data_IF_778946742186
#
_entry.id   IF_778946742186
#
_cell.length_a   1.000
_cell.length_b   1.000
_cell.length_c   1.000
_cell.angle_alpha   90.00
_cell.angle_beta   90.00
_cell.angle_gamma   90.00
#
_symmetry.space_group_name_H-M   'P 1'
#
loop_
_entity.id
_entity.type
_entity.pdbx_description
1 polymer ?
#
# COMPACT_ATOMS: atom_id res chain seq x y z
N UNK A 1 -39.02 25.08 50.48
CA UNK A 1 -39.68 24.80 49.29
C UNK A 1 -38.82 25.11 48.08
N UNK A 2 -37.41 24.46 48.02
CA UNK A 2 -36.56 24.75 46.97
C UNK A 2 -36.54 23.95 45.82
N UNK A 3 -36.48 23.98 44.41
CA UNK A 3 -36.69 23.33 43.39
C UNK A 3 -35.08 23.45 42.55
N UNK A 4 -34.38 22.57 43.08
CA UNK A 4 -33.59 22.63 41.99
C UNK A 4 -33.86 22.06 40.24
N UNK A 5 -33.88 23.03 39.81
CA UNK A 5 -33.77 22.67 38.33
C UNK A 5 -32.09 22.42 37.56
N UNK A 6 -32.05 20.48 37.62
CA UNK A 6 -31.33 19.78 36.98
C UNK A 6 -31.31 20.75 35.89
N UNK A 7 -30.52 21.32 34.83
CA UNK A 7 -30.00 21.42 33.79
C UNK A 7 -29.34 20.48 33.17
N UNK A 8 -29.70 19.02 32.39
CA UNK A 8 -29.26 18.21 31.74
C UNK A 8 -28.74 18.40 30.52
N UNK A 9 -27.33 18.75 30.44
CA UNK A 9 -26.68 19.25 29.37
C UNK A 9 -26.19 18.24 28.75
N UNK A 10 -27.44 18.28 27.35
CA UNK A 10 -26.84 16.93 26.41
C UNK A 10 -25.81 17.47 25.71
N UNK A 11 -25.02 16.40 25.65
CA UNK A 11 -23.42 17.21 24.65
C UNK A 11 -23.58 16.30 23.74
N UNK A 12 -24.06 16.98 22.46
CA UNK A 12 -23.98 16.31 21.60
C UNK A 12 -22.88 16.77 20.86
N UNK A 13 -22.44 15.18 21.41
CA UNK A 13 -21.17 14.59 20.42
C UNK A 13 -21.16 14.54 18.65
N UNK A 14 -21.37 15.91 18.08
CA UNK A 14 -21.23 15.66 16.56
C UNK A 14 -20.04 14.79 16.41
N UNK A 15 -20.07 13.47 15.58
CA UNK A 15 -18.68 12.76 15.22
C UNK A 15 -18.39 13.83 13.78
N UNK A 16 -16.79 13.80 14.67
CA UNK A 16 -16.10 14.16 13.82
C UNK A 16 -15.62 13.79 12.60
N UNK A 17 -16.33 14.34 11.92
CA UNK A 17 -16.51 13.81 10.41
C UNK A 17 -14.53 13.88 9.91
N UNK A 18 -14.13 12.52 9.81
CA UNK A 18 -12.55 13.00 9.44
C UNK A 18 -12.77 13.49 8.18
N UNK A 19 -12.40 14.40 7.58
CA UNK A 19 -12.07 15.03 6.71
C UNK A 19 -11.45 13.80 5.54
N UNK A 20 -12.28 13.18 4.58
CA UNK A 20 -11.33 12.27 3.75
C UNK A 20 -10.52 13.39 2.70
N UNK A 21 -9.49 12.96 2.39
CA UNK A 21 -8.19 13.87 1.41
C UNK A 21 -8.83 13.63 0.29
N UNK A 22 -9.00 15.05 -0.55
CA UNK A 22 -9.71 14.87 -1.36
C UNK A 22 -8.46 14.42 -2.86
N UNK A 23 -8.42 13.91 -3.86
CA UNK A 23 -7.59 13.87 -4.98
C UNK A 23 -8.30 13.87 -6.42
N UNK A 24 -6.97 14.40 -7.12
CA UNK A 24 -6.96 15.26 -8.33
C UNK A 24 -5.98 13.41 -9.33
N UNK A 25 -6.66 13.37 -10.09
CA UNK A 25 -5.70 12.61 -11.00
C UNK A 25 -5.65 13.11 -12.16
N UNK A 26 -4.94 13.31 -12.79
CA UNK A 26 -4.15 14.24 -14.21
C UNK A 26 -4.86 13.80 -15.48
N UNK A 27 -5.11 14.58 -16.59
CA UNK A 27 -5.08 13.34 -17.86
C UNK A 27 -3.88 12.97 -18.71
N UNK A 28 -2.99 13.17 -18.15
CA UNK A 28 -1.70 12.30 -18.55
C UNK A 28 -1.98 10.73 -18.12
N UNK A 29 -2.75 10.33 -17.09
CA UNK A 29 -3.07 9.11 -16.79
C UNK A 29 -4.19 8.61 -17.65
N UNK A 30 -5.35 9.23 -18.07
CA UNK A 30 -6.04 8.62 -18.95
C UNK A 30 -5.18 8.21 -20.65
N UNK A 31 -3.89 8.61 -20.84
CA UNK A 31 -3.77 8.40 -21.96
C UNK A 31 -2.84 6.95 -21.85
N UNK A 32 -2.87 6.62 -20.44
CA UNK A 32 -2.23 5.17 -20.20
C UNK A 32 -3.11 3.95 -20.58
N UNK A 33 -2.70 2.81 -21.23
CA UNK A 33 -3.64 2.23 -21.33
C UNK A 33 -3.86 1.13 -20.28
N UNK A 34 -5.38 1.21 -20.05
CA UNK A 34 -5.55 0.16 -18.62
C UNK A 34 -5.73 1.17 -17.66
N UNK A 35 -5.10 2.36 -17.43
CA UNK A 35 -4.80 3.16 -16.52
C UNK A 35 -6.61 2.87 -15.50
N UNK A 36 -7.39 3.19 -15.74
CA UNK A 36 -8.81 2.74 -14.98
C UNK A 36 -8.74 1.46 -14.31
N UNK A 37 -7.55 0.37 -15.17
CA UNK A 37 -8.70 -0.87 -14.55
C UNK A 37 -7.16 -1.09 -13.16
N UNK A 38 -6.36 -0.33 -13.77
CA UNK A 38 -5.25 -0.26 -12.10
C UNK A 38 -5.53 0.23 -11.18
N UNK A 39 -5.89 1.33 -11.64
CA UNK A 39 -6.48 2.31 -10.44
C UNK A 39 -7.72 1.60 -9.49
N UNK A 40 -8.86 1.18 -10.08
CA UNK A 40 -9.69 0.23 -9.37
C UNK A 40 -9.24 -1.00 -8.46
N UNK A 41 -8.08 -1.76 -9.68
CA UNK A 41 -7.29 -2.45 -8.88
C UNK A 41 -6.61 -2.31 -7.32
N UNK A 42 -5.97 -1.45 -7.50
CA UNK A 42 -5.00 -0.83 -6.26
C UNK A 42 -6.55 -0.56 -5.25
N UNK A 43 -7.44 -0.01 -5.65
CA UNK A 43 -8.39 0.16 -4.39
C UNK A 43 -8.97 -1.15 -3.92
N UNK A 44 -8.70 -1.58 -4.72
CA UNK A 44 -9.43 -3.83 -3.99
C UNK A 44 -8.43 -4.23 -3.99
N UNK A 45 -6.56 -4.15 -4.16
CA UNK A 45 -5.60 -4.79 -2.76
C UNK A 45 -5.80 -3.93 -1.50
N UNK A 46 -6.35 -2.85 -1.40
CA UNK A 46 -6.30 -1.70 0.13
C UNK A 46 -7.64 -2.48 0.43
N UNK A 47 -8.58 -1.92 -0.38
CA UNK A 47 -9.76 -2.72 0.44
C UNK A 47 -10.30 -4.03 0.88
N UNK A 48 -9.77 -4.94 0.68
CA UNK A 48 -9.44 -6.49 0.59
C UNK A 48 -8.10 -6.25 1.99
N UNK A 49 -7.18 -5.88 2.09
CA UNK A 49 -6.16 -5.72 3.17
C UNK A 49 -7.36 -5.43 4.32
N UNK A 50 -7.73 -4.48 4.56
CA UNK A 50 -8.38 -3.64 5.33
C UNK A 50 -9.66 -4.65 5.99
N UNK A 51 -10.53 -5.20 4.61
CA UNK A 51 -11.22 -6.24 5.52
C UNK A 51 -10.89 -7.45 6.47
N UNK A 52 -10.05 -7.84 5.56
CA UNK A 52 -9.15 -8.85 6.25
C UNK A 52 -8.37 -8.13 7.74
N UNK A 53 -7.61 -7.30 7.54
CA UNK A 53 -7.74 -6.46 9.21
C UNK A 53 -8.57 -6.72 10.04
N UNK A 54 -10.08 -6.67 9.64
CA UNK A 54 -11.04 -6.26 10.71
C UNK A 54 -11.50 -7.65 10.82
N UNK A 55 -11.33 -8.67 9.84
CA UNK A 55 -11.74 -9.90 10.09
C UNK A 55 -11.35 -10.61 11.44
N UNK A 56 -12.01 -10.71 12.72
CA UNK A 56 -11.34 -11.65 13.82
C UNK A 56 -10.80 -13.38 13.68
N UNK A 57 -11.09 -13.70 12.57
CA UNK A 57 -11.34 -15.37 12.50
C UNK A 57 -10.26 -15.24 11.20
N UNK A 58 -9.75 -14.43 10.96
CA UNK A 58 -8.44 -14.63 9.59
C UNK A 58 -6.90 -14.67 10.15
N UNK A 59 -7.67 -16.07 10.94
CA UNK A 59 -5.66 -16.36 11.29
C UNK A 59 -4.19 -16.53 10.37
N UNK A 60 -4.87 -16.48 9.38
CA UNK A 60 -3.60 -16.79 7.99
C UNK A 60 -3.23 -15.24 7.64
N UNK A 61 -4.01 -14.70 7.63
CA UNK A 61 -3.87 -13.20 7.33
C UNK A 61 -3.39 -12.58 8.45
N UNK A 62 -3.46 -12.31 9.32
CA UNK A 62 -3.17 -11.78 11.09
C UNK A 62 -1.42 -12.91 11.04
N UNK A 63 -1.10 -14.13 10.46
CA UNK A 63 0.00 -14.69 10.41
C UNK A 63 0.93 -13.98 9.26
N UNK A 64 0.44 -13.03 8.24
CA UNK A 64 0.98 -12.33 7.01
C UNK A 64 1.27 -11.15 7.62
N UNK A 65 0.37 -10.30 8.59
CA UNK A 65 0.04 -9.15 8.87
C UNK A 65 2.01 -8.85 9.52
N UNK A 66 1.53 -10.54 11.16
CA UNK A 66 2.73 -9.90 11.99
C UNK A 66 3.80 -10.59 11.79
N UNK A 67 4.33 -11.05 10.28
CA UNK A 67 5.71 -11.22 9.62
C UNK A 67 5.95 -9.93 8.78
N UNK A 68 5.47 -9.38 8.16
CA UNK A 68 5.38 -8.13 7.81
C UNK A 68 5.87 -7.20 8.38
N UNK A 69 4.55 -6.60 9.80
CA UNK A 69 4.95 -5.58 10.46
C UNK A 69 5.59 -5.92 11.82
N UNK A 70 6.03 -6.50 11.99
CA UNK A 70 6.52 -7.39 13.46
C UNK A 70 5.60 -7.06 14.54
N UNK A 71 4.13 -7.02 15.01
CA UNK A 71 3.72 -6.39 15.69
C UNK A 71 2.20 -6.93 15.37
N UNK A 72 1.51 -6.67 16.48
CA UNK A 72 -0.37 -7.60 16.28
C UNK A 72 -1.37 -6.54 15.76
N UNK A 73 -1.89 -6.85 14.61
CA UNK A 73 -2.85 -6.33 14.06
C UNK A 73 -3.59 -4.86 15.23
N UNK A 74 -4.07 -5.40 16.11
CA UNK A 74 -4.60 -5.18 17.03
C UNK A 74 -3.64 -4.07 17.88
N UNK A 75 -2.50 -3.86 17.74
CA UNK A 75 -2.33 -3.03 18.27
C UNK A 75 -2.10 -1.45 18.04
N UNK A 76 -1.33 -0.70 18.46
CA UNK A 76 -1.37 1.17 17.96
C UNK A 76 -0.37 0.86 16.47
N UNK A 77 0.32 0.94 16.39
CA UNK A 77 0.79 0.26 14.94
C UNK A 77 0.29 -0.35 14.11
N UNK A 78 -0.57 -1.63 14.52
CA UNK A 78 -1.38 -2.45 13.76
C UNK A 78 -3.09 -1.22 13.51
N UNK A 79 -3.13 -0.17 14.28
CA UNK A 79 -4.46 0.57 13.95
C UNK A 79 -4.15 1.59 13.19
N UNK A 80 -2.60 2.01 12.77
CA UNK A 80 -1.79 2.55 12.30
C UNK A 80 -1.84 2.56 10.69
N UNK A 81 -1.31 1.11 10.63
CA UNK A 81 -1.39 0.59 9.07
C UNK A 81 -2.88 0.30 8.24
N UNK A 82 -3.67 0.22 9.44
CA UNK A 82 -5.04 0.07 8.92
C UNK A 82 -6.09 1.33 8.62
N UNK A 83 -5.37 2.22 9.08
CA UNK A 83 -5.71 3.57 9.00
C UNK A 83 -5.43 4.15 7.73
N UNK A 84 -4.07 4.21 6.78
CA UNK A 84 -3.58 4.56 5.96
C UNK A 84 -4.09 3.55 4.83
N UNK A 85 -4.48 2.24 4.89
CA UNK A 85 -5.28 1.60 3.71
C UNK A 85 -7.04 2.38 3.71
N UNK A 86 -7.25 2.39 5.18
CA UNK A 86 -8.18 2.74 4.95
C UNK A 86 -8.41 4.26 4.27
N UNK A 87 -7.92 4.93 4.45
CA UNK A 87 -7.78 6.37 3.94
C UNK A 87 -7.34 6.58 2.85
N UNK A 88 -7.00 5.66 2.28
CA UNK A 88 -6.61 5.47 0.62
C UNK A 88 -7.45 5.07 0.08
N UNK A 89 -8.70 4.08 0.41
CA UNK A 89 -9.93 3.72 -0.10
C UNK A 89 -10.97 4.45 0.01
N UNK A 90 -10.77 5.57 1.05
CA UNK A 90 -11.69 6.75 1.38
C UNK A 90 -11.45 7.81 0.14
N UNK A 91 -10.76 7.91 -0.30
CA UNK A 91 -10.11 9.73 -0.71
C UNK A 91 -11.33 9.63 -2.01
N UNK A 92 -11.10 11.38 -1.55
CA UNK A 92 -12.56 11.95 -2.53
C UNK A 92 -12.38 12.33 -3.45
N UNK A 93 -12.17 11.61 -5.32
CA UNK A 93 -12.25 12.57 -6.45
C UNK A 93 -12.81 13.19 -6.61
N UNK A 94 -11.59 14.46 -6.91
CA UNK A 94 -12.26 15.90 -7.87
C UNK A 94 -11.25 16.60 -8.49
N UNK A 95 -12.45 17.19 -9.44
CA UNK A 95 -11.64 18.02 -10.47
C UNK A 95 -10.70 19.15 -10.50
N UNK A 96 -10.96 20.07 -9.32
CA UNK A 96 -9.94 20.96 -9.53
C UNK A 96 -8.96 20.55 -8.50
N UNK A 97 -7.71 20.38 -9.40
CA UNK A 97 -6.15 20.66 -8.87
C UNK A 97 -5.72 21.31 -7.96
N UNK A 98 -6.23 22.28 -7.60
CA UNK A 98 -6.06 23.66 -6.30
C UNK A 98 -5.50 23.16 -5.81
N UNK A 99 -6.94 22.76 -5.45
CA UNK A 99 -7.80 21.85 -3.53
C UNK A 99 -7.48 21.12 -3.52
N UNK A 100 -6.85 20.29 -4.27
CA UNK A 100 -6.74 19.16 -4.26
C UNK A 100 -5.36 18.38 -3.26
N UNK A 101 -5.44 17.80 -2.12
CA UNK A 101 -4.41 17.29 -1.14
C UNK A 101 -3.41 16.26 -2.02
N UNK A 102 -3.94 15.10 -2.85
CA UNK A 102 -2.92 14.31 -3.19
C UNK A 102 -3.76 14.67 -5.09
N UNK A 103 -2.69 14.91 -5.69
CA UNK A 103 -2.30 14.47 -6.87
C UNK A 103 -1.63 13.82 -7.73
N UNK A 104 -2.40 13.07 -8.93
CA UNK A 104 -1.85 11.61 -9.42
C UNK A 104 -1.37 12.28 -10.76
N UNK A 105 -0.29 12.35 -11.25
CA UNK A 105 0.21 12.37 -12.66
C UNK A 105 0.81 11.28 -13.45
N UNK A 106 0.94 10.96 -14.37
CA UNK A 106 1.47 10.26 -15.59
C UNK A 106 2.46 10.10 -16.80
N UNK A 107 2.88 11.17 -16.85
CA UNK A 107 3.43 12.44 -17.59
C UNK A 107 4.99 12.35 -17.80
N UNK A 108 5.32 11.39 -16.66
CA UNK A 108 7.05 10.90 -16.81
C UNK A 108 7.73 11.75 -16.17
N UNK A 109 7.57 12.56 -15.11
CA UNK A 109 8.04 13.80 -14.40
C UNK A 109 8.55 15.10 -15.75
N UNK A 110 7.47 14.79 -17.08
CA UNK A 110 7.59 15.97 -17.79
C UNK A 110 7.97 17.25 -17.43
N UNK A 111 6.71 17.15 -16.39
CA UNK A 111 6.45 18.60 -16.38
C UNK A 111 7.24 19.35 -15.34
N UNK A 112 8.33 19.20 -14.70
CA UNK A 112 9.42 19.15 -13.93
C UNK A 112 10.04 20.32 -14.98
N UNK A 113 10.27 21.70 -14.59
CA UNK A 113 11.54 22.69 -15.42
C UNK A 113 12.98 21.94 -15.04
N UNK A 114 13.77 23.04 -15.93
CA UNK A 114 15.19 22.91 -15.43
C UNK A 114 15.50 23.32 -13.69
N UNK A 115 16.99 23.16 -13.53
CA UNK A 115 17.07 23.46 -11.94
C UNK A 115 17.13 25.11 -11.95
N UNK A 116 16.62 25.34 -10.72
CA UNK A 116 16.40 26.63 -10.45
C UNK A 116 18.14 27.82 -10.31
N UNK A 117 18.33 28.92 -10.33
CA UNK A 117 19.80 29.81 -10.51
C UNK A 117 19.53 29.49 -8.60
N UNK A 118 18.31 29.31 -7.67
CA UNK A 118 18.56 29.28 -6.24
C UNK A 118 18.39 27.87 -5.65
N UNK A 119 18.48 26.87 -6.57
CA UNK A 119 18.80 25.50 -6.32
C UNK A 119 17.17 24.62 -6.41
N UNK A 120 17.48 23.01 -6.51
CA UNK A 120 15.91 22.48 -6.72
C UNK A 120 15.51 22.61 -7.89
N UNK A 121 14.17 22.28 -8.53
CA UNK A 121 13.43 21.26 -9.95
C UNK A 121 12.25 22.12 -9.20
N UNK A 122 11.84 22.86 -10.22
CA UNK A 122 10.67 23.13 -10.06
C UNK A 122 9.52 22.56 -11.11
N UNK A 123 8.43 22.16 -10.15
CA UNK A 123 7.17 22.20 -11.07
C UNK A 123 6.00 23.12 -11.16
N UNK A 124 6.23 23.46 -12.62
CA UNK A 124 5.27 25.14 -12.56
C UNK A 124 3.58 24.40 -12.67
N UNK A 125 3.30 22.96 -13.01
CA UNK A 125 1.46 22.80 -12.59
C UNK A 125 1.45 22.28 -11.27
N UNK A 126 2.26 22.24 -10.51
CA UNK A 126 2.05 22.16 -9.23
C UNK A 126 2.19 23.51 -8.24
N UNK A 127 3.38 24.15 -8.55
CA UNK A 127 4.12 25.50 -7.99
C UNK A 127 4.75 24.89 -6.89
N UNK A 128 5.63 23.79 -7.12
CA UNK A 128 6.27 22.74 -6.37
C UNK A 128 7.69 22.95 -6.40
N UNK A 129 8.32 23.18 -5.40
CA UNK A 129 10.10 23.14 -5.52
C UNK A 129 10.06 22.06 -4.87
N UNK A 130 11.25 21.26 -5.46
CA UNK A 130 11.82 19.89 -5.00
C UNK A 130 13.17 19.45 -5.45
N UNK A 131 14.57 19.77 -4.09
CA UNK A 131 15.74 19.68 -4.08
C UNK A 131 16.81 18.78 -4.84
N UNK A 132 15.57 17.68 -5.08
CA UNK A 132 16.46 16.59 -6.38
C UNK A 132 15.74 16.56 -7.38
N UNK A 133 16.51 16.27 -8.32
CA UNK A 133 16.07 15.96 -9.82
C UNK A 133 15.09 15.01 -9.79
N UNK A 134 13.49 15.27 -9.84
CA UNK A 134 12.45 14.17 -10.57
C UNK A 134 12.90 12.70 -10.90
N UNK A 135 12.77 11.40 -10.42
CA UNK A 135 12.93 10.40 -10.45
C UNK A 135 12.91 9.66 -12.08
N UNK A 136 11.72 9.72 -12.33
CA UNK A 136 10.90 9.11 -13.79
C UNK A 136 11.50 8.95 -15.20
N UNK A 137 12.93 9.76 -15.28
CA UNK A 137 13.68 9.44 -16.21
C UNK A 137 14.77 8.67 -15.74
N UNK A 138 14.82 7.83 -15.13
CA UNK A 138 16.01 7.04 -14.39
C UNK A 138 15.25 5.38 -14.69
N UNK A 139 16.05 4.43 -15.56
CA UNK A 139 15.42 2.86 -15.33
C UNK A 139 15.17 2.36 -14.09
N UNK A 140 14.25 1.78 -14.27
CA UNK A 140 13.62 1.13 -12.83
C UNK A 140 12.58 1.92 -11.65
N UNK A 141 12.84 2.90 -12.21
CA UNK A 141 11.99 3.73 -10.88
C UNK A 141 10.25 3.85 -11.63
N UNK A 142 9.14 3.08 -10.84
CA UNK A 142 7.77 2.73 -10.83
C UNK A 142 7.17 3.80 -10.89
N UNK A 143 7.43 4.51 -9.58
CA UNK A 143 6.64 5.43 -9.61
C UNK A 143 7.73 6.36 -8.18
N UNK A 144 7.22 7.83 -7.66
CA UNK A 144 7.37 8.36 -7.29
C UNK A 144 6.41 9.52 -6.11
N UNK A 145 6.51 9.47 -4.88
CA UNK A 145 5.71 10.81 -4.21
C UNK A 145 6.52 11.71 -4.43
N UNK A 146 6.36 13.59 -3.93
CA UNK A 146 6.77 14.14 -3.76
C UNK A 146 6.17 14.96 -2.70
N UNK A 147 6.67 15.77 -2.09
CA UNK A 147 6.23 16.51 -0.92
C UNK A 147 7.49 17.84 -0.90
N UNK A 148 7.01 18.59 -1.80
CA UNK A 148 8.19 19.79 -2.28
C UNK A 148 7.61 21.11 -1.21
N UNK A 149 8.92 21.67 -1.25
CA UNK A 149 7.88 23.48 -0.51
C UNK A 149 7.22 24.44 -1.54
N UNK A 150 6.74 24.76 -1.04
CA UNK A 150 5.80 25.85 -1.53
C UNK A 150 5.78 27.03 -1.11
N UNK A 151 5.80 28.41 -1.81
CA UNK A 151 6.09 29.08 -1.67
C UNK A 151 4.43 30.04 -1.41
N UNK A 152 4.41 30.17 -0.39
CA UNK A 152 3.45 31.20 -0.21
C UNK A 152 2.72 32.45 -0.97
N UNK A 153 1.43 32.14 -1.73
CA UNK A 153 1.13 33.00 -2.98
C UNK A 153 1.10 34.08 -2.41
N UNK A 154 1.82 35.83 -3.01
CA UNK A 154 2.24 36.95 -3.15
C UNK A 154 0.86 37.53 -3.17
N UNK A 155 0.32 37.27 -3.39
CA UNK A 155 -1.22 37.79 -4.13
C UNK A 155 -2.21 36.91 -4.54
N UNK A 156 -3.76 37.52 -4.88
CA UNK A 156 -4.81 36.04 -4.99
C UNK A 156 -4.33 36.14 -7.09
N UNK A 157 -3.92 36.92 -7.31
CA UNK A 157 -2.97 36.84 -9.04
C UNK A 157 -1.99 35.74 -9.54
N UNK A 158 -1.04 35.65 -8.49
CA UNK A 158 -0.80 34.87 -8.19
C UNK A 158 -0.71 33.53 -9.06
N UNK A 159 0.45 32.31 -9.58
CA UNK A 159 -0.19 31.58 -10.15
C UNK A 159 -0.29 30.10 -8.84
N UNK A 160 0.40 30.66 -7.76
CA UNK A 160 -0.11 30.06 -6.31
C UNK A 160 -1.06 30.00 -5.95
N UNK A 161 -1.74 31.30 -6.14
CA UNK A 161 -2.96 30.94 -5.72
C UNK A 161 -3.71 30.17 -5.41
N UNK A 162 -4.40 30.28 -4.01
CA UNK A 162 -5.89 28.94 -4.20
C UNK A 162 -5.30 27.79 -4.28
N UNK A 163 -3.75 27.28 -4.01
CA UNK A 163 -2.82 25.68 -4.02
C UNK A 163 -2.89 25.32 -2.51
N UNK A 164 -3.39 24.10 -2.69
CA UNK A 164 -3.21 23.63 -1.03
C UNK A 164 -1.50 23.54 -0.80
N UNK A 165 -1.23 24.45 0.53
CA UNK A 165 0.67 24.01 0.79
C UNK A 165 0.62 22.87 1.17
N UNK A 166 0.07 21.85 1.58
CA UNK A 166 0.43 20.62 2.22
C UNK A 166 -0.33 19.67 1.16
N UNK A 167 0.01 20.06 -0.18
CA UNK A 167 -0.48 19.03 -1.20
C UNK A 167 0.66 18.06 -1.57
N UNK A 168 0.62 16.88 -1.93
CA UNK A 168 1.27 15.66 -2.28
C UNK A 168 1.30 15.50 -4.07
N UNK A 169 2.00 15.22 -4.34
CA UNK A 169 1.97 14.79 -6.31
C UNK A 169 2.71 13.63 -5.67
N UNK A 170 1.99 12.65 -6.12
CA UNK A 170 2.47 11.36 -7.25
C UNK A 170 2.22 11.17 -8.37
N UNK A 171 3.48 10.56 -9.15
CA UNK A 171 3.75 10.44 -9.96
C UNK A 171 4.26 8.43 -10.20
N UNK A 172 3.25 7.58 -11.63
CA UNK A 172 3.45 7.16 -11.71
C UNK A 172 4.50 6.78 -13.08
N UNK A 173 5.34 6.27 -12.91
CA UNK A 173 6.35 6.77 -14.38
C UNK A 173 6.04 5.51 -15.47
N UNK A 174 6.61 6.10 -16.98
CA UNK A 174 6.81 5.08 -17.85
C UNK A 174 6.81 3.62 -17.62
N UNK A 175 7.66 3.28 -16.75
CA UNK A 175 8.42 2.10 -16.48
C UNK A 175 7.71 1.43 -15.74
N UNK A 176 6.75 1.77 -14.59
CA UNK A 176 5.17 1.16 -14.48
C UNK A 176 4.69 0.09 -15.68
N UNK A 177 4.51 0.89 -16.63
CA UNK A 177 3.68 0.39 -17.48
C UNK A 177 4.08 -0.39 -18.58
N UNK A 178 5.75 -0.78 -18.50
CA UNK A 178 6.44 -2.05 -18.96
C UNK A 178 6.24 -3.02 -18.83
N UNK A 179 5.94 -4.07 -19.42
CA UNK A 179 5.75 -5.62 -19.15
C UNK A 179 7.50 -6.20 -19.64
N UNK A 180 8.05 -5.40 -18.49
CA UNK A 180 9.30 -6.39 -18.57
C UNK A 180 8.96 -8.03 -18.40
N UNK A 181 9.70 -8.69 -18.91
CA UNK A 181 10.07 -10.44 -19.27
C UNK A 181 8.88 -11.00 -18.69
N UNK A 182 7.84 -10.42 -19.26
CA UNK A 182 6.71 -10.83 -19.73
C UNK A 182 5.23 -10.92 -18.02
N UNK A 183 5.45 -9.99 -17.24
CA UNK A 183 5.07 -10.17 -15.83
C UNK A 183 4.37 -9.16 -15.98
N UNK A 184 2.98 -9.67 -15.26
CA UNK A 184 1.51 -9.20 -15.67
C UNK A 184 2.03 -7.93 -14.91
N UNK A 185 1.24 -7.13 -15.20
CA UNK A 185 1.08 -5.67 -15.04
C UNK A 185 -0.18 -5.42 -14.24
N UNK A 186 -1.13 -6.35 -14.10
CA UNK A 186 -2.16 -6.72 -13.31
C UNK A 186 -2.71 -7.71 -12.60
N UNK A 187 -3.49 -8.19 -11.58
CA UNK A 187 -4.03 -9.73 -11.08
C UNK A 187 -5.20 -9.27 -11.97
N UNK A 188 -5.40 -10.05 -13.20
CA UNK A 188 -6.57 -10.45 -14.52
C UNK A 188 -6.90 -11.93 -14.16
N UNK A 189 -7.53 -12.35 -15.04
CA UNK A 189 -8.31 -13.31 -15.15
C UNK A 189 -7.10 -14.42 -15.54
N UNK A 190 -6.17 -14.20 -16.20
CA UNK A 190 -4.73 -14.68 -17.23
C UNK A 190 -4.26 -15.36 -15.78
N UNK A 191 -3.74 -14.24 -14.72
CA UNK A 191 -2.87 -14.53 -13.69
C UNK A 191 -3.67 -15.42 -12.74
N UNK A 192 -5.19 -14.96 -12.28
CA UNK A 192 -5.94 -15.99 -11.74
C UNK A 192 -6.26 -17.37 -12.26
N UNK A 193 -5.90 -17.91 -13.02
CA UNK A 193 -5.90 -19.19 -13.69
C UNK A 193 -4.71 -19.77 -13.36
N UNK A 194 -3.23 -19.13 -13.20
CA UNK A 194 -1.78 -19.42 -12.96
C UNK A 194 -1.81 -20.04 -11.61
N UNK A 195 -1.36 -21.28 -11.57
CA UNK A 195 -0.36 -22.13 -10.95
C UNK A 195 0.52 -21.27 -9.84
N UNK A 196 0.04 -20.40 -8.87
CA UNK A 196 1.10 -19.26 -8.25
C UNK A 196 1.78 -19.93 -7.26
N UNK A 197 1.74 -21.49 -6.82
CA UNK A 197 2.07 -22.51 -6.00
C UNK A 197 3.25 -22.25 -5.77
N UNK A 198 4.52 -22.01 -5.19
CA UNK A 198 5.94 -22.05 -5.11
C UNK A 198 6.39 -20.81 -5.94
N UNK A 199 5.73 -19.62 -6.06
CA UNK A 199 6.05 -18.50 -6.98
C UNK A 199 6.48 -17.62 -6.05
N UNK A 200 7.14 -16.91 -5.88
CA UNK A 200 7.74 -15.60 -5.10
C UNK A 200 6.70 -14.53 -5.45
N UNK A 201 6.51 -14.35 -3.98
CA UNK A 201 4.94 -13.20 -4.68
C UNK A 201 5.72 -11.88 -4.84
N UNK A 202 7.38 -11.65 -4.83
CA UNK A 202 8.05 -9.91 -5.12
C UNK A 202 8.44 -10.35 -6.66
N UNK A 203 7.68 -10.96 -7.47
CA UNK A 203 7.40 -10.89 -8.40
C UNK A 203 5.84 -10.17 -8.84
N UNK A 204 5.52 -10.40 -7.88
CA UNK A 204 4.24 -9.31 -8.14
C UNK A 204 3.83 -7.88 -7.63
N UNK A 205 5.02 -7.70 -6.78
CA UNK A 205 5.38 -6.28 -6.55
C UNK A 205 5.53 -5.17 -7.49
N UNK A 206 5.60 -5.73 -8.78
CA UNK A 206 5.71 -4.98 -9.85
C UNK A 206 4.28 -4.48 -11.17
N UNK A 207 3.48 -5.28 -10.22
CA UNK A 207 2.04 -4.70 -10.72
C UNK A 207 1.98 -2.93 -10.59
N UNK A 208 1.58 -2.88 -11.71
CA UNK A 208 0.97 -1.06 -11.68
C UNK A 208 0.04 -0.77 -10.54
N UNK A 209 -0.93 -1.81 -9.79
CA UNK A 209 -1.44 -1.48 -8.91
C UNK A 209 -0.77 -1.50 -7.43
N UNK A 210 -0.13 -2.39 -7.64
CA UNK A 210 0.93 -2.47 -6.48
C UNK A 210 1.51 -0.93 -6.59
N UNK A 211 2.57 -0.98 -7.63
CA UNK A 211 2.99 0.16 -7.37
C UNK A 211 2.44 1.45 -6.76
N UNK A 212 1.21 1.67 -7.06
CA UNK A 212 -0.06 2.75 -6.67
C UNK A 212 -0.10 2.76 -4.90
N UNK A 213 -0.02 1.66 -4.72
CA UNK A 213 -0.47 1.34 -3.19
C UNK A 213 0.71 1.76 -2.54
N UNK A 214 2.08 1.03 -3.05
CA UNK A 214 3.38 2.17 -2.48
C UNK A 214 3.37 3.70 -2.44
N UNK A 215 3.18 4.04 -3.81
CA UNK A 215 3.61 5.17 -3.73
C UNK A 215 2.56 6.20 -2.58
N UNK A 216 1.15 5.42 -2.75
CA UNK A 216 0.07 6.13 -1.76
C UNK A 216 -0.02 5.93 -0.47
N UNK A 217 0.70 5.07 0.01
CA UNK A 217 1.18 5.07 1.28
C UNK A 217 2.50 6.03 1.87
N UNK A 218 3.56 6.51 1.25
CA UNK A 218 3.84 7.73 1.12
C UNK A 218 3.15 8.81 1.49
N UNK A 219 2.31 9.03 0.58
CA UNK A 219 1.24 10.44 0.41
C UNK A 219 0.50 10.60 1.22
N UNK A 220 -0.49 9.36 1.36
CA UNK A 220 -1.13 9.55 2.98
C UNK A 220 -0.30 9.27 4.19
N UNK A 221 0.91 8.98 4.74
CA UNK A 221 1.52 9.56 5.41
C UNK A 221 2.06 10.84 6.10
N UNK A 222 1.69 11.96 4.76
CA UNK A 222 1.93 13.14 5.33
C UNK A 222 1.63 13.86 6.10
N UNK A 223 2.33 14.54 7.15
CA UNK A 223 2.08 15.02 8.35
C UNK A 223 2.69 16.67 8.07
N UNK A 224 1.50 17.76 7.70
CA UNK A 224 1.59 18.94 7.71
C UNK A 224 2.39 19.61 8.74
N UNK A 225 1.99 19.05 10.44
CA UNK A 225 2.56 20.09 11.09
C UNK A 225 4.38 19.87 11.47
N UNK A 226 4.86 18.57 10.61
CA UNK A 226 6.25 18.15 10.31
C UNK A 226 6.96 18.68 8.69
N UNK A 227 6.10 18.46 7.70
CA UNK A 227 6.06 18.73 6.35
C UNK A 227 6.78 17.84 6.04
N UNK A 228 7.03 16.36 6.58
CA UNK A 228 7.47 15.22 5.95
C UNK A 228 6.41 14.03 5.83
N UNK A 229 6.62 13.13 5.11
CA UNK A 229 6.21 11.63 4.54
C UNK A 229 6.59 10.80 6.06
N UNK A 230 5.49 10.53 6.85
CA UNK A 230 6.47 9.45 7.82
C UNK A 230 6.61 7.88 7.08
N UNK A 231 5.98 7.52 6.09
CA UNK A 231 6.43 6.52 5.98
C UNK A 231 7.30 6.31 4.50
N UNK A 232 8.44 5.86 4.33
CA UNK A 232 9.23 6.31 3.45
C UNK A 232 9.93 4.67 2.71
N UNK A 233 11.04 4.88 2.45
CA UNK A 233 11.88 3.51 1.71
C UNK A 233 12.85 3.46 2.77
N UNK A 234 12.69 2.97 3.85
CA UNK A 234 13.64 2.56 5.24
C UNK A 234 14.18 1.59 5.28
N UNK A 235 15.61 0.89 5.08
CA UNK A 235 16.12 2.37 6.11
C UNK A 235 16.87 3.23 5.15
N UNK A 236 16.74 2.39 3.68
CA UNK A 236 17.27 3.59 2.67
C UNK A 236 17.01 2.83 0.79
N UNK A 237 17.04 3.15 0.56
CA UNK A 237 16.29 3.16 -0.89
C UNK A 237 17.20 1.54 -1.68
N UNK A 238 18.37 1.16 -1.63
CA UNK A 238 18.98 -0.16 -1.71
C UNK A 238 18.58 -1.38 -0.92
N UNK A 239 17.94 -1.36 0.44
CA UNK A 239 17.25 -2.07 1.29
C UNK A 239 16.05 -1.80 1.76
N UNK A 240 15.18 -0.86 0.70
CA UNK A 240 14.15 -0.92 1.19
C UNK A 240 13.19 -2.18 0.77
N UNK A 241 13.26 -2.46 -0.70
CA UNK A 241 12.85 -2.80 -1.18
C UNK A 241 12.78 -4.70 -1.30
N UNK A 242 11.58 -5.20 -2.07
CA UNK A 242 11.56 -6.53 -1.96
C UNK A 242 11.08 -7.50 -0.59
N UNK A 243 10.73 -8.54 -0.58
CA UNK A 243 9.62 -9.56 0.23
C UNK A 243 10.73 -9.85 1.05
N UNK A 244 11.77 -10.04 1.24
CA UNK A 244 13.07 -10.67 2.08
C UNK A 244 13.39 -9.39 3.46
N UNK A 245 13.77 -8.46 2.16
CA UNK A 245 13.86 -6.55 3.41
C UNK A 245 12.56 -6.26 3.98
N UNK A 246 11.62 -6.28 2.99
CA UNK A 246 10.13 -5.85 4.30
C UNK A 246 10.07 -6.93 5.46
N UNK A 247 10.50 -8.39 4.97
CA UNK A 247 9.93 -8.99 6.44
C UNK A 247 11.01 -8.77 7.83
N UNK A 248 12.01 -8.21 6.90
CA UNK A 248 13.55 -8.42 7.97
C UNK A 248 13.59 -7.49 9.02
N UNK A 249 12.77 -6.14 8.40
CA UNK A 249 12.84 -4.80 9.72
C UNK A 249 12.37 -4.42 10.49
N UNK A 250 12.95 -3.83 11.66
CA UNK A 250 12.14 -4.00 12.74
C UNK A 250 10.52 -3.21 12.72
N UNK A 251 9.91 -3.06 13.63
CA UNK A 251 8.33 -3.02 13.91
C UNK A 251 8.50 -1.54 13.42
N UNK A 252 9.27 -0.47 13.72
CA UNK A 252 9.11 0.88 13.78
C UNK A 252 9.65 1.35 12.14
N UNK A 253 10.19 0.16 11.88
CA UNK A 253 10.89 0.45 9.80
C UNK A 253 9.77 0.13 9.44
N UNK A 254 9.00 -1.32 9.66
CA UNK A 254 8.49 -1.79 8.91
C UNK A 254 7.20 -1.48 8.69
N UNK A 255 6.61 -0.78 10.03
CA UNK A 255 5.38 0.35 9.92
C UNK A 255 5.29 1.38 8.90
N UNK A 256 6.99 2.09 8.56
CA UNK A 256 7.22 3.37 8.05
C UNK A 256 7.36 2.93 6.57
N UNK A 257 7.62 1.46 6.56
CA UNK A 257 8.20 1.20 4.94
C UNK A 257 6.80 1.38 3.78
N UNK A 258 6.93 1.67 2.86
CA UNK A 258 5.45 1.65 1.95
C UNK A 258 5.50 0.35 1.10
N UNK A 259 6.63 -0.48 0.87
CA UNK A 259 6.65 -2.19 0.53
C UNK A 259 5.97 -2.91 1.24
N UNK A 260 5.91 -2.79 2.60
CA UNK A 260 5.24 -3.11 3.64
C UNK A 260 4.10 -3.27 3.34
N UNK A 261 3.16 -2.45 2.80
CA UNK A 261 1.74 -2.05 2.40
C UNK A 261 1.45 -2.46 1.36
N UNK A 262 2.19 -2.63 0.23
CA UNK A 262 2.22 -3.56 -0.77
C UNK A 262 2.03 -4.70 -0.72
N UNK A 263 2.91 -5.04 -0.04
CA UNK A 263 2.82 -6.79 -0.24
C UNK A 263 1.85 -7.31 1.06
N UNK A 264 1.50 -6.78 2.26
CA UNK A 264 0.39 -6.90 2.90
C UNK A 264 -0.92 -6.53 1.97
N UNK A 265 -1.10 -5.75 0.92
CA UNK A 265 -2.32 -5.96 -0.01
C UNK A 265 -2.18 -6.76 -0.96
N UNK A 266 -0.85 -6.99 -1.61
CA UNK A 266 -0.95 -8.07 -2.34
C UNK A 266 -1.47 -9.33 -1.30
N UNK A 267 -0.82 -10.29 -0.59
CA UNK A 267 -1.06 -10.57 0.27
C UNK A 267 -2.37 -11.03 0.80
N UNK A 268 -3.59 -9.76 1.01
CA UNK A 268 -4.85 -10.10 0.55
C UNK A 268 -5.72 -10.70 -0.28
N UNK A 269 -5.43 -9.79 -1.46
CA UNK A 269 -6.23 -10.79 -2.65
C UNK A 269 -5.61 -12.11 -3.09
N UNK A 270 -4.20 -12.23 -3.04
CA UNK A 270 -3.90 -13.72 -3.14
C UNK A 270 -4.40 -14.57 -2.46
N UNK A 271 -5.10 -14.31 -1.19
CA UNK A 271 -5.95 -14.88 -0.11
C UNK A 271 -6.93 -15.37 -1.24
N UNK A 272 -8.18 -14.63 -1.72
CA UNK A 272 -8.93 -14.87 -2.43
C UNK A 272 -8.99 -15.92 -3.44
N UNK A 273 -7.67 -15.58 -4.24
CA UNK A 273 -7.15 -16.56 -5.05
C UNK A 273 -7.04 -18.04 -4.38
N UNK A 274 -6.61 -17.81 -3.06
CA UNK A 274 -6.63 -19.00 -2.28
C UNK A 274 -5.40 -19.84 -2.16
N UNK A 275 -4.15 -18.69 -1.73
CA UNK A 275 -2.71 -18.60 -1.45
C UNK A 275 -2.34 -17.75 -0.19
N UNK A 276 -1.59 -18.32 0.36
CA UNK A 276 -1.01 -17.53 1.99
C UNK A 276 0.61 -18.34 1.86
N UNK A 277 0.32 -17.59 3.02
CA UNK A 277 2.43 -17.65 3.58
C UNK A 277 2.35 -19.65 4.16
N UNK A 278 3.71 -19.91 4.16
CA UNK A 278 3.59 -21.54 4.15
C UNK A 278 3.54 -21.36 6.02
N UNK A 279 2.63 -22.29 6.62
CA UNK A 279 2.33 -22.50 7.98
C UNK A 279 2.77 -22.96 8.82
N UNK A 280 4.25 -22.50 8.85
CA UNK A 280 5.39 -22.93 9.54
C UNK A 280 5.03 -23.80 11.01
N UNK A 281 4.13 -23.50 11.46
CA UNK A 281 3.64 -23.91 13.53
C UNK A 281 2.72 -24.79 13.00
N UNK A 282 2.19 -25.27 11.69
CA UNK A 282 0.91 -26.49 11.72
C UNK A 282 1.43 -27.56 12.18
N UNK A 283 0.79 -28.46 13.53
CA UNK A 283 0.93 -29.34 14.38
C UNK A 283 1.30 -30.44 12.94
N UNK A 284 2.32 -31.52 13.51
CA UNK A 284 2.26 -32.90 13.01
C UNK A 284 3.51 -32.60 12.38
N UNK A 285 4.45 -31.22 11.94
CA UNK A 285 5.50 -31.03 11.01
C UNK A 285 6.79 -31.74 11.73
N UNK A 286 7.74 -32.29 10.82
CA UNK A 286 8.77 -32.69 12.03
C UNK A 286 9.76 -31.44 11.72
N UNK A 287 10.84 -31.32 12.25
CA UNK A 287 11.95 -30.32 12.40
C UNK A 287 12.54 -29.90 11.22
N UNK A 288 12.73 -30.82 10.54
CA UNK A 288 13.09 -30.23 8.53
C UNK A 288 11.78 -29.73 8.04
N UNK A 289 10.36 -29.90 7.61
CA UNK A 289 9.31 -29.67 7.76
C UNK A 289 9.01 -28.01 7.91
N UNK A 290 9.64 -27.74 9.05
CA UNK A 290 9.24 -26.32 9.25
C UNK A 290 10.18 -26.27 8.97
N UNK A 291 11.59 -25.34 9.17
CA UNK A 291 12.76 -25.32 8.62
C UNK A 291 12.20 -25.15 6.88
N UNK A 292 12.21 -26.18 6.26
CA UNK A 292 11.99 -25.74 4.74
C UNK A 292 10.28 -25.18 4.48
N UNK A 293 9.64 -25.18 5.68
CA UNK A 293 8.35 -23.61 5.03
C UNK A 293 8.87 -22.53 5.35
N UNK A 294 9.65 -22.39 6.58
CA UNK A 294 10.29 -21.09 6.81
C UNK A 294 11.11 -20.47 6.33
N UNK A 295 11.94 -21.34 5.31
CA UNK A 295 12.50 -21.08 4.59
C UNK A 295 12.19 -20.75 3.09
N UNK A 296 11.16 -21.10 3.03
CA UNK A 296 9.83 -20.55 1.38
C UNK A 296 9.32 -19.66 1.98
N UNK A 297 9.02 -19.22 3.77
CA UNK A 297 8.13 -18.09 3.91
C UNK A 297 9.50 -16.66 3.40
N UNK A 298 10.51 -16.90 4.00
CA UNK A 298 11.69 -15.95 4.04
C UNK A 298 11.86 -15.77 2.48
N UNK A 299 11.70 -16.88 1.80
CA UNK A 299 11.80 -16.33 0.06
C UNK A 299 10.16 -15.75 -0.63
N UNK A 300 9.41 -15.74 0.35
CA UNK A 300 8.07 -15.27 -0.23
C UNK A 300 6.99 -16.35 -0.85
N UNK A 301 7.55 -17.47 -0.86
CA UNK A 301 7.17 -18.77 -1.85
C UNK A 301 5.44 -18.52 -1.61
N UNK A 302 4.53 -18.38 -2.41
CA UNK A 302 2.91 -18.49 -2.26
C UNK A 302 2.86 -19.86 -1.78
N UNK A 303 1.93 -20.27 -1.20
CA UNK A 303 1.54 -21.89 -0.84
C UNK A 303 0.20 -21.71 -0.77
N UNK A 304 -1.03 -22.48 -1.70
CA UNK A 304 -2.36 -22.70 -2.10
C UNK A 304 -2.31 -23.50 -0.75
N UNK A 305 -3.73 -22.96 -0.26
CA UNK A 305 -4.52 -23.49 0.67
C UNK A 305 -4.71 -25.05 0.55
N UNK A 306 -4.05 -25.69 1.33
CA UNK A 306 -4.36 -27.20 0.84
C UNK A 306 -5.44 -27.17 1.59
N UNK A 307 -6.45 -27.31 1.30
CA UNK A 307 -8.14 -27.34 1.50
C UNK A 307 -8.10 -28.29 2.48
N UNK A 308 -8.49 -27.77 3.71
CA UNK A 308 -8.41 -28.49 4.63
C UNK A 308 -9.63 -29.92 4.73
N UNK A 309 -10.41 -29.61 3.71
CA UNK A 309 -11.17 -30.78 3.44
C UNK A 309 -10.27 -32.12 2.88
N UNK A 310 -9.09 -31.88 1.60
CA UNK A 310 -8.33 -32.80 1.72
C UNK A 310 -7.38 -33.18 2.49
N UNK A 311 -7.00 -32.70 3.48
CA UNK A 311 -6.41 -33.19 4.36
C UNK A 311 -6.79 -33.52 5.67
N UNK A 312 -8.60 -33.25 6.17
CA UNK A 312 -9.39 -34.09 6.89
C UNK A 312 -9.37 -35.44 5.85
N UNK A 313 -9.83 -35.33 4.57
CA UNK A 313 -10.14 -36.52 3.70
C UNK A 313 -8.59 -37.50 4.08
N UNK A 314 -7.42 -37.12 4.27
CA UNK A 314 -5.89 -37.90 3.96
C UNK A 314 -5.89 -38.50 5.53
N UNK A 315 -6.15 -37.96 6.70
CA UNK A 315 -6.25 -37.95 7.99
C UNK A 315 -7.51 -38.49 8.09
N UNK A 316 -8.62 -39.04 7.76
CA UNK A 316 -9.53 -39.83 7.82
C UNK A 316 -9.33 -41.21 6.69
N UNK A 317 -8.90 -41.03 6.03
CA UNK A 317 -8.29 -42.47 5.08
C UNK A 317 -6.82 -43.07 5.78
N UNK A 318 -5.94 -42.07 6.62
CA UNK A 318 -4.81 -42.83 7.73
C UNK A 318 -5.43 -43.41 9.05
N UNK A 319 -6.69 -42.82 9.72
CA UNK A 319 -7.17 -43.36 10.77
C UNK A 319 -8.20 -44.56 9.82
N UNK A 320 -8.88 -44.38 9.36
CA UNK A 320 -9.76 -46.02 8.35
C UNK A 320 -8.81 -46.85 8.31
N UNK A 321 -7.24 -46.70 7.94
CA UNK A 321 -6.41 -47.76 7.50
C UNK A 321 -5.69 -48.26 8.86
N UNK A 322 -5.23 -47.35 9.88
CA UNK A 322 -5.17 -47.99 11.52
C UNK A 322 -5.93 -48.56 11.71
N UNK A 323 -7.70 -48.63 11.84
CA UNK A 323 -8.57 -49.58 12.32
C UNK A 323 -8.55 -50.84 11.61
N UNK A 324 -8.19 -50.83 10.31
CA UNK A 324 -8.56 -51.95 9.00
C UNK A 324 -7.11 -53.26 9.28
N UNK A 325 -5.87 -52.72 10.00
CA UNK A 325 -5.08 -53.53 9.66
C UNK A 325 -5.42 -54.38 11.18
#
# INVERSE_FOLDING_TARGET
>A
MHYFNSLVLVALSLPLVAHSKSLYIDYSCTFKPGWNDYWQESLRLARRAGERLDSATDTDFEAVFKRIFRTDKGSTQGQYVRGILKEFVDLSPVTDLKTSDIRVFCDNDRRWGSERPTGGWYDGTNELIFPLKPSCYKPGVLGRAYNGKTFDATDPTSPRAGHNPNRIVVVICDEAFKSGDGLPLRIDHHVEALDLNNVPIGILSYLVSATIVHEFAHALSYEPSTGEMRIRDLPDPQTAYGWKNSIQKPTDMAVNNADNYCYLTLWAVLADMGYTLPRVNEPGLSAQDKQDREDAAVKGRLSRYLDITKRMLKSLKLVARAFSA
#
